data_IF_243679838123
#
_entry.id   IF_243679838123
#
_cell.length_a   1.000
_cell.length_b   1.000
_cell.length_c   1.000
_cell.angle_alpha   90.00
_cell.angle_beta   90.00
_cell.angle_gamma   90.00
#
_symmetry.space_group_name_H-M   'P 1'
#
loop_
_entity.id
_entity.type
_entity.pdbx_description
1 polymer ?
#
# COMPACT_ATOMS: atom_id res chain seq x y z
N UNK A 1 -26.69 -0.75 -1.47
CA UNK A 1 -25.37 -0.62 -2.34
C UNK A 1 -24.35 -1.12 -2.28
N UNK A 2 -24.27 -2.51 -2.96
CA UNK A 2 -22.64 -3.60 -3.12
C UNK A 2 -21.65 -2.53 -3.15
N UNK A 3 -20.49 -2.39 -2.09
CA UNK A 3 -19.69 -1.93 -1.92
C UNK A 3 -18.66 -2.96 -3.06
N UNK A 4 -18.20 -2.67 -4.35
CA UNK A 4 -17.51 -3.42 -5.09
C UNK A 4 -16.02 -4.26 -4.30
N UNK A 5 -15.23 -3.03 -4.43
CA UNK A 5 -13.47 -3.49 -3.99
C UNK A 5 -13.04 -2.08 -3.30
N UNK A 6 -12.08 -2.26 -2.30
CA UNK A 6 -11.41 -1.57 -1.27
C UNK A 6 -10.26 -2.10 -1.57
N UNK A 7 -9.07 -1.15 -1.46
CA UNK A 7 -8.22 -0.93 -0.91
C UNK A 7 -7.70 -0.04 -0.02
N UNK A 8 -6.86 -0.13 1.25
CA UNK A 8 -6.37 0.50 2.38
C UNK A 8 -4.95 1.10 2.27
N UNK A 9 -4.81 2.06 2.66
CA UNK A 9 -3.05 2.03 3.61
C UNK A 9 -3.27 3.19 4.49
N UNK A 10 -2.21 2.75 5.30
CA UNK A 10 -1.56 3.87 6.05
C UNK A 10 -1.49 4.78 6.26
N UNK A 11 -1.64 6.50 6.06
CA UNK A 11 -0.97 7.70 6.37
C UNK A 11 -0.27 7.58 7.43
N UNK A 12 1.36 7.35 6.80
CA UNK A 12 2.65 7.69 8.05
C UNK A 12 3.40 8.44 7.05
N UNK A 13 3.06 9.24 5.96
CA UNK A 13 4.18 10.32 5.13
C UNK A 13 3.81 10.09 4.09
N UNK A 14 4.40 11.38 3.00
CA UNK A 14 4.78 11.21 1.80
C UNK A 14 4.41 9.74 0.78
N UNK A 15 3.26 10.06 -0.05
CA UNK A 15 3.38 8.77 -1.31
C UNK A 15 4.59 8.43 -1.53
N UNK A 16 4.96 7.46 -2.06
CA UNK A 16 5.99 6.94 -2.94
C UNK A 16 5.78 5.90 -3.87
N UNK A 17 6.53 5.60 -4.88
CA UNK A 17 6.17 4.72 -6.21
C UNK A 17 5.64 3.19 -5.35
N UNK A 18 6.39 2.12 -4.00
CA UNK A 18 5.77 1.67 -3.46
C UNK A 18 4.11 1.56 -2.95
N UNK A 19 3.43 3.09 -2.96
CA UNK A 19 2.12 2.99 -2.97
C UNK A 19 1.44 2.79 -3.81
N UNK A 20 1.92 3.48 -5.54
CA UNK A 20 1.44 3.86 -6.44
C UNK A 20 1.35 2.68 -7.02
N UNK A 21 2.45 1.69 -6.74
CA UNK A 21 2.25 0.14 -7.29
C UNK A 21 0.77 -0.61 -6.73
N UNK A 22 1.37 -0.35 -5.11
CA UNK A 22 0.53 -1.47 -4.75
C UNK A 22 -1.00 -0.83 -3.99
N UNK A 23 -1.39 0.46 -4.32
CA UNK A 23 -2.61 0.88 -3.99
C UNK A 23 -3.16 1.30 -5.09
N UNK A 24 -2.64 2.59 -5.71
CA UNK A 24 -3.08 3.72 -6.82
C UNK A 24 -3.44 3.08 -7.51
N UNK A 25 -2.45 2.34 -8.60
CA UNK A 25 -2.64 1.47 -10.02
C UNK A 25 -3.89 0.20 -9.37
N UNK A 26 -3.79 -0.45 -9.02
CA UNK A 26 -4.94 -1.34 -8.53
C UNK A 26 -6.06 -0.98 -8.10
N UNK A 27 -6.43 0.36 -7.30
CA UNK A 27 -7.65 0.71 -7.10
C UNK A 27 -8.51 1.46 -8.70
N UNK A 28 -7.21 2.03 -9.48
CA UNK A 28 -7.45 2.93 -10.66
C UNK A 28 -8.16 1.34 -11.76
N UNK A 29 -7.33 0.29 -11.61
CA UNK A 29 -7.67 -1.23 -12.71
C UNK A 29 -8.88 -1.85 -11.92
N UNK A 30 -8.92 -1.62 -10.23
CA UNK A 30 -10.27 -2.48 -10.31
C UNK A 30 -11.76 -1.82 -10.07
N UNK A 31 -11.28 -0.66 -10.16
CA UNK A 31 -11.97 0.60 -9.49
C UNK A 31 -12.35 0.63 -8.46
N UNK A 32 -11.53 0.36 -7.58
CA UNK A 32 -11.68 0.04 -5.93
C UNK A 32 -11.84 1.70 -5.16
N UNK A 33 -12.80 1.19 -3.78
CA UNK A 33 -12.88 2.48 -3.29
C UNK A 33 -10.90 2.58 -2.55
N UNK A 34 -10.25 3.58 -2.12
CA UNK A 34 -9.18 3.55 -1.32
C UNK A 34 -9.72 4.24 -0.19
N UNK A 35 -9.18 3.64 0.97
CA UNK A 35 -9.47 3.32 2.28
C UNK A 35 -8.38 4.52 3.15
N UNK A 36 -8.47 5.49 3.82
CA UNK A 36 -7.34 6.27 4.41
C UNK A 36 -6.93 5.61 5.71
N UNK A 37 -6.79 4.32 6.31
CA UNK A 37 -6.75 4.17 7.44
C UNK A 37 -6.32 4.73 8.71
N UNK A 38 -6.76 5.63 9.21
CA UNK A 38 -5.90 6.52 9.81
C UNK A 38 -5.87 6.02 11.44
N UNK A 39 -7.09 5.58 11.89
CA UNK A 39 -7.20 5.46 13.26
C UNK A 39 -5.86 4.17 13.52
N UNK A 40 -5.60 3.34 12.28
CA UNK A 40 -4.17 2.57 12.37
C UNK A 40 -2.62 3.47 12.66
N UNK A 41 -3.02 4.71 12.67
CA UNK A 41 -2.16 5.62 12.92
C UNK A 41 -1.57 6.32 13.98
N UNK A 42 -0.76 6.00 14.60
CA UNK A 42 -0.21 7.44 15.81
C UNK A 42 -0.88 8.82 15.50
N UNK A 43 -1.51 9.27 16.63
CA UNK A 43 -2.21 10.52 16.56
C UNK A 43 -1.53 11.46 16.17
N UNK A 44 0.29 11.37 15.85
CA UNK A 44 0.49 12.40 15.42
C UNK A 44 0.94 12.43 14.19
N UNK A 45 0.70 11.49 13.02
CA UNK A 45 0.47 11.14 11.70
C UNK A 45 -0.71 11.59 11.30
N UNK A 46 -1.39 12.77 11.37
CA UNK A 46 -2.92 13.55 11.17
C UNK A 46 -2.30 14.63 9.69
N UNK A 47 -1.31 15.02 9.92
CA UNK A 47 -0.58 16.07 8.80
C UNK A 47 -0.48 15.30 7.71
N UNK A 48 -0.20 14.03 7.56
CA UNK A 48 0.05 12.80 6.51
C UNK A 48 -1.68 12.29 5.84
N UNK A 49 -2.24 12.52 6.23
CA UNK A 49 -3.44 12.48 5.61
C UNK A 49 -4.11 13.55 4.69
N UNK A 50 -3.52 14.57 4.86
CA UNK A 50 -3.87 15.99 4.10
C UNK A 50 -2.84 15.60 2.83
N UNK A 51 -1.91 15.30 2.93
CA UNK A 51 -0.51 15.37 1.52
C UNK A 51 -1.37 13.81 1.14
N UNK A 52 -1.73 13.00 1.53
CA UNK A 52 -1.99 11.77 0.88
C UNK A 52 -3.32 11.85 -0.03
N UNK A 53 -4.16 12.59 0.70
CA UNK A 53 -5.30 12.91 -0.26
C UNK A 53 -5.00 14.19 -1.60
N UNK A 54 -4.18 15.56 -0.97
CA UNK A 54 -3.49 15.31 -2.32
C UNK A 54 -2.73 15.13 -3.25
N UNK A 55 -2.04 14.22 -3.09
CA UNK A 55 -1.77 13.17 -3.88
C UNK A 55 -2.63 12.39 -4.68
N UNK A 56 -3.51 11.46 -4.06
CA UNK A 56 -4.34 10.59 -4.42
C UNK A 56 -5.98 12.22 -5.38
N UNK A 57 -5.89 12.48 -4.85
CA UNK A 57 -6.59 13.68 -5.89
C UNK A 57 -6.04 13.80 -7.78
N UNK A 58 -4.59 13.66 -7.50
CA UNK A 58 -4.36 13.84 -8.82
C UNK A 58 -4.35 12.91 -9.83
N UNK A 59 -4.76 11.81 -9.14
CA UNK A 59 -5.46 10.76 -10.10
C UNK A 59 -6.81 10.10 -10.76
N UNK A 60 -6.64 10.40 -11.49
CA UNK A 60 -7.95 9.81 -11.80
C UNK A 60 -8.40 8.56 -11.89
N UNK A 61 -9.21 8.70 -10.14
CA UNK A 61 -9.69 7.14 -9.82
C UNK A 61 -11.45 7.54 -9.83
N UNK A 62 -11.26 6.14 -10.53
CA UNK A 62 -12.59 5.80 -10.41
C UNK A 62 -13.56 5.53 -9.43
N UNK A 63 -13.01 4.78 -8.51
CA UNK A 63 -13.26 4.97 -7.16
C UNK A 63 -13.07 6.00 -6.29
N UNK A 64 -14.16 6.17 -5.17
CA UNK A 64 -13.98 7.16 -3.87
C UNK A 64 -12.72 6.66 -2.69
N UNK A 65 -12.26 7.87 -2.42
CA UNK A 65 -11.42 8.29 -1.78
C UNK A 65 -12.20 7.87 -0.14
N UNK A 66 -12.09 7.29 0.90
CA UNK A 66 -12.85 6.58 1.32
C UNK A 66 -12.01 7.03 3.02
N UNK A 67 -12.82 8.14 3.55
CA UNK A 67 -12.40 7.90 5.23
C UNK A 67 -12.88 7.08 6.02
N UNK A 68 -11.82 6.65 6.98
CA UNK A 68 -11.86 6.03 7.85
C UNK A 68 -12.75 5.76 9.15
N UNK A 69 -14.23 5.20 9.27
CA UNK A 69 -15.31 5.61 10.37
C UNK A 69 -15.15 4.07 11.37
N UNK A 70 -14.79 4.88 12.48
CA UNK A 70 -14.59 3.93 13.41
C UNK A 70 -16.01 3.53 14.04
N UNK A 71 -16.82 2.14 13.32
CA UNK A 71 -18.19 1.65 14.30
C UNK A 71 -17.87 0.87 15.55
N UNK A 72 -17.73 1.65 16.59
CA UNK A 72 -17.38 1.52 17.62
C UNK A 72 -18.72 -0.20 18.07
N UNK A 73 -19.87 0.39 18.20
CA UNK A 73 -20.03 -1.00 18.00
C UNK A 73 -20.28 -2.81 17.52
N UNK A 74 -19.86 -2.56 16.01
CA UNK A 74 -19.00 -3.69 15.16
C UNK A 74 -18.00 -3.70 16.31
N UNK A 75 -17.24 -2.74 16.07
CA UNK A 75 -15.91 -3.13 17.32
C UNK A 75 -16.11 -3.53 18.27
N UNK A 76 -16.61 -3.14 19.08
CA UNK A 76 -17.10 -4.08 20.05
C UNK A 76 -17.43 -5.80 20.25
N UNK A 77 -18.52 -5.28 19.55
CA UNK A 77 -19.05 -6.78 19.07
C UNK A 77 -17.66 -7.87 18.68
N UNK A 78 -16.93 -7.49 17.57
CA UNK A 78 -16.23 -8.36 16.84
C UNK A 78 -14.52 -8.33 18.34
N UNK A 79 -14.60 -7.80 19.42
CA UNK A 79 -13.46 -8.04 20.15
C UNK A 79 -14.30 -9.42 21.24
N UNK A 80 -15.39 -9.17 21.30
CA UNK A 80 -16.21 -9.86 22.30
C UNK A 80 -15.89 -11.15 21.52
N UNK A 81 -15.72 -11.30 20.34
CA UNK A 81 -15.82 -12.69 19.77
C UNK A 81 -14.78 -13.03 19.43
N UNK A 82 -13.74 -12.41 19.52
CA UNK A 82 -11.80 -12.59 19.24
C UNK A 82 -11.43 -13.63 19.98
N UNK A 83 -11.51 -14.75 19.98
CA UNK A 83 -9.68 -15.46 20.86
C UNK A 83 -8.45 -14.53 21.10
N UNK A 84 -7.87 -14.28 22.33
CA UNK A 84 -6.97 -13.92 22.03
C UNK A 84 -5.72 -14.35 21.79
N UNK A 85 -5.41 -16.33 21.81
CA UNK A 85 -4.43 -16.97 20.76
C UNK A 85 -4.71 -16.09 19.61
N UNK A 86 -5.70 -15.96 18.89
CA UNK A 86 -5.24 -15.35 17.66
C UNK A 86 -5.23 -14.47 17.16
N UNK A 87 -4.93 -12.96 18.23
CA UNK A 87 -4.14 -12.02 18.34
C UNK A 87 -2.81 -12.21 18.84
N UNK A 88 -2.43 -13.15 19.46
CA UNK A 88 -1.24 -13.48 20.01
C UNK A 88 -0.41 -14.11 18.51
N UNK A 89 -0.75 -14.97 18.14
CA UNK A 89 -0.57 -15.34 16.87
C UNK A 89 0.00 -14.89 15.55
N UNK A 90 -0.24 -13.44 15.43
CA UNK A 90 -0.32 -12.22 14.70
C UNK A 90 1.07 -11.79 14.15
N UNK A 91 1.61 -11.74 13.28
CA UNK A 91 3.00 -11.49 12.46
C UNK A 91 3.72 -9.82 13.41
N UNK A 92 2.41 -8.99 13.08
CA UNK A 92 3.02 -7.52 13.75
C UNK A 92 3.18 -7.56 15.15
N UNK A 93 2.31 -8.45 15.93
CA UNK A 93 2.26 -8.02 17.41
C UNK A 93 3.45 -9.09 18.08
N UNK A 94 4.25 -9.30 16.99
CA UNK A 94 5.59 -10.53 17.74
C UNK A 94 6.65 -9.60 17.09
N UNK A 95 6.53 -8.82 16.15
CA UNK A 95 7.79 -7.80 15.79
C UNK A 95 8.13 -6.79 16.15
N UNK A 96 6.93 -5.90 17.01
CA UNK A 96 7.10 -4.64 17.73
C UNK A 96 6.88 -4.23 19.11
N UNK A 97 6.71 -3.01 19.35
CA UNK A 97 6.20 -2.52 20.67
C UNK A 97 5.09 -2.89 20.78
N UNK A 98 4.82 -3.81 21.94
CA UNK A 98 3.36 -3.77 22.34
C UNK A 98 2.50 -3.28 22.58
N UNK A 99 1.86 -2.36 22.23
CA UNK A 99 0.83 -1.71 22.53
C UNK A 99 -0.64 -2.48 22.32
N UNK A 100 -2.05 -1.48 22.87
CA UNK A 100 -3.15 -2.04 22.98
C UNK A 100 -3.49 -2.01 21.15
N UNK A 101 -3.30 -0.84 20.78
CA UNK A 101 -3.56 -0.55 19.18
C UNK A 101 -3.18 -1.50 18.40
N UNK A 102 -2.10 -1.92 18.56
CA UNK A 102 -1.14 -3.12 18.00
C UNK A 102 -1.48 -4.42 18.01
N UNK A 103 -2.13 -4.69 19.26
CA UNK A 103 -2.93 -5.98 19.86
C UNK A 103 -4.22 -5.90 18.78
N UNK A 104 -4.66 -5.20 18.86
CA UNK A 104 -6.69 -4.92 18.33
C UNK A 104 -6.38 -4.80 16.37
N UNK A 105 -5.04 -4.21 16.57
CA UNK A 105 -5.02 -3.91 14.72
C UNK A 105 -5.53 -4.70 14.05
N UNK A 106 -5.48 -6.01 14.19
CA UNK A 106 -6.41 -7.22 13.12
C UNK A 106 -7.95 -7.22 13.15
N UNK A 107 -8.16 -6.52 14.52
CA UNK A 107 -9.87 -6.34 14.50
C UNK A 107 -10.26 -5.67 13.48
N UNK A 108 -9.23 -3.99 13.90
CA UNK A 108 -9.97 -3.22 13.09
C UNK A 108 -9.65 -3.34 11.78
N UNK A 109 -8.83 -3.68 10.52
CA UNK A 109 -8.24 -4.41 9.49
C UNK A 109 -10.09 -5.11 8.91
N UNK A 110 -10.20 -5.87 10.13
CA UNK A 110 -11.54 -6.69 9.70
C UNK A 110 -12.79 -6.17 9.72
N UNK A 111 -12.58 -5.06 10.39
CA UNK A 111 -14.07 -3.82 10.30
C UNK A 111 -13.99 -3.11 9.08
N UNK A 112 -12.74 -2.68 8.93
CA UNK A 112 -12.84 -1.62 7.94
C UNK A 112 -13.03 -2.10 6.54
N UNK A 113 -12.62 -3.65 5.94
CA UNK A 113 -12.98 -4.53 5.32
C UNK A 113 -14.24 -5.45 5.34
N UNK A 114 -14.98 -4.88 6.39
CA UNK A 114 -16.41 -5.21 6.05
C UNK A 114 -17.32 -4.92 5.69
N UNK A 115 -18.44 -5.60 4.89
CA UNK A 115 -19.15 -4.62 3.70
C UNK A 115 -19.05 -4.60 2.25
N UNK A 116 -17.42 -4.89 1.89
CA UNK A 116 -17.38 -5.23 0.53
C UNK A 116 -17.23 -6.48 0.26
N UNK A 117 -16.81 -6.58 -1.05
CA UNK A 117 -16.98 -7.65 -1.64
C UNK A 117 -15.40 -8.36 -2.08
N UNK A 118 -14.90 -7.39 -2.53
CA UNK A 118 -13.28 -7.92 -3.12
C UNK A 118 -12.43 -7.02 -1.55
N UNK A 119 -11.37 -7.32 -1.56
CA UNK A 119 -9.99 -6.45 -0.65
C UNK A 119 -9.02 -6.54 -1.52
N UNK A 120 -8.34 -5.64 -1.86
CA UNK A 120 -6.86 -5.68 -2.31
C UNK A 120 -5.85 -5.43 -1.42
N UNK A 121 -4.80 -6.56 -1.56
CA UNK A 121 -3.59 -6.53 -0.14
C UNK A 121 -2.75 -6.53 -0.78
N UNK A 122 -1.48 -6.49 -0.32
CA UNK A 122 -0.38 -6.88 0.05
C UNK A 122 -0.05 -8.34 0.01
N UNK A 123 0.11 -9.33 -0.19
CA UNK A 123 1.17 -10.83 0.04
C UNK A 123 1.15 -11.10 1.52
N UNK A 124 1.87 -9.92 1.77
CA UNK A 124 2.54 -10.32 3.17
C UNK A 124 0.82 -9.86 4.00
N UNK A 125 -0.48 -9.42 3.83
CA UNK A 125 -1.52 -9.07 4.64
C UNK A 125 -2.31 -10.62 4.76
N UNK A 126 -1.91 -11.50 3.50
CA UNK A 126 -2.70 -12.72 3.75
C UNK A 126 -3.16 -13.12 5.16
N UNK A 127 -2.18 -13.47 6.67
CA UNK A 127 -2.71 -13.43 7.86
C UNK A 127 -3.82 -12.61 8.43
N UNK A 128 -3.78 -11.62 7.88
CA UNK A 128 -5.14 -10.52 8.45
C UNK A 128 -6.10 -10.70 7.70
N UNK A 129 -6.22 -11.39 6.41
CA UNK A 129 -7.17 -11.76 6.01
C UNK A 129 -7.95 -13.39 5.99
N UNK A 130 -6.51 -13.63 7.21
CA UNK A 130 -7.61 -15.27 7.37
C UNK A 130 -7.90 -14.86 8.74
N UNK A 131 -7.16 -14.09 9.54
CA UNK A 131 -7.82 -13.86 10.55
C UNK A 131 -9.77 -13.31 10.30
N UNK A 132 -9.34 -11.89 9.91
CA UNK A 132 -10.80 -11.71 8.84
C UNK A 132 -11.61 -12.63 8.57
N UNK A 133 -11.57 -13.58 8.27
CA UNK A 133 -12.19 -15.01 7.70
C UNK A 133 -13.07 -15.33 8.77
N UNK A 134 -11.75 -15.30 9.64
CA UNK A 134 -12.69 -16.44 11.01
C UNK A 134 -13.15 -15.29 12.00
N UNK A 135 -12.97 -14.35 12.24
CA UNK A 135 -13.80 -13.53 12.75
C UNK A 135 -15.00 -12.54 12.68
N UNK A 136 -15.22 -12.28 11.03
CA UNK A 136 -16.42 -11.90 10.45
C UNK A 136 -17.88 -12.61 10.38
N UNK A 137 -17.79 -13.45 10.25
CA UNK A 137 -18.85 -14.67 9.84
C UNK A 137 -19.35 -15.01 11.44
N UNK A 138 -18.62 -14.92 12.96
CA UNK A 138 -19.45 -14.82 13.87
C UNK A 138 -20.11 -13.59 14.24
N UNK A 139 -20.08 -12.60 13.70
CA UNK A 139 -21.16 -11.07 13.76
C UNK A 139 -21.91 -11.32 12.33
N UNK A 140 -21.67 -12.13 11.87
CA UNK A 140 -23.53 -12.97 10.69
C UNK A 140 -22.34 -11.53 9.39
N UNK A 141 -21.39 -11.32 9.69
CA UNK A 141 -20.73 -10.68 8.68
C UNK A 141 -19.67 -11.64 7.38
N UNK A 142 -19.50 -11.19 5.99
CA UNK A 142 -18.89 -11.90 4.81
C UNK A 142 -17.16 -11.33 5.46
N UNK A 143 -16.15 -12.00 4.91
CA UNK A 143 -15.38 -11.37 4.83
C UNK A 143 -14.69 -11.40 3.27
N UNK A 144 -14.77 -10.69 3.06
CA UNK A 144 -14.29 -10.12 1.29
C UNK A 144 -13.30 -11.03 0.90
N UNK A 145 -13.85 -11.25 -0.97
CA UNK A 145 -12.32 -12.03 -1.37
C UNK A 145 -10.96 -11.23 -1.77
N UNK A 146 -10.09 -12.15 -1.15
CA UNK A 146 -8.48 -10.89 -1.42
C UNK A 146 -8.11 -10.95 -2.66
N UNK A 147 -7.61 -10.01 -3.29
CA UNK A 147 -6.94 -9.66 -4.75
C UNK A 147 -5.22 -9.06 -3.80
N UNK A 148 -4.53 -10.44 -4.14
CA UNK A 148 -3.51 -10.53 -3.49
C UNK A 148 -2.63 -9.70 -4.50
N UNK A 149 -1.49 -8.39 -4.34
CA UNK A 149 -0.25 -7.90 -5.08
C UNK A 149 1.00 -8.55 -4.28
N UNK A 150 1.61 -8.69 -5.80
CA UNK A 150 2.78 -9.32 -5.67
C UNK A 150 3.82 -8.52 -5.95
N UNK A 151 3.82 -7.93 -6.46
CA UNK A 151 4.61 -6.72 -7.05
C UNK A 151 5.14 -5.89 -5.83
N UNK A 152 6.14 -5.63 -4.99
CA UNK A 152 7.28 -5.19 -4.48
C UNK A 152 8.21 -4.27 -4.98
N UNK A 153 8.12 -2.73 -4.63
CA UNK A 153 9.09 -1.99 -4.96
C UNK A 153 10.35 -1.74 -3.75
N UNK A 154 11.58 -2.06 -4.77
CA UNK A 154 12.45 -2.39 -3.94
C UNK A 154 13.70 -0.90 -3.97
N UNK A 155 14.04 -0.55 -2.78
CA UNK A 155 15.07 0.71 -2.62
C UNK A 155 16.08 0.23 -3.69
N UNK A 156 16.33 1.69 -4.68
CA UNK A 156 16.98 2.42 -4.99
C UNK A 156 18.60 2.01 -4.87
N UNK A 157 18.85 2.34 -3.80
CA UNK A 157 20.19 1.96 -3.52
C UNK A 157 20.88 0.94 -2.55
N UNK A 158 19.47 0.11 -2.02
CA UNK A 158 19.88 -1.15 -1.28
C UNK A 158 18.28 -2.17 -2.00
N UNK A 159 18.73 -2.72 -2.98
CA UNK A 159 17.85 -3.34 -3.52
C UNK A 159 17.59 -4.58 -3.25
N UNK A 160 18.17 -4.93 -1.65
CA UNK A 160 17.73 -6.48 -0.39
C UNK A 160 16.53 -5.32 0.16
N UNK A 161 16.46 -4.30 0.45
CA UNK A 161 15.06 -3.91 1.73
C UNK A 161 14.21 -2.99 0.58
N UNK A 162 13.25 -3.08 1.11
CA UNK A 162 12.15 -2.75 0.68
C UNK A 162 11.83 -0.69 0.46
N UNK A 163 11.45 -0.43 -0.68
CA UNK A 163 11.26 0.88 -0.88
C UNK A 163 10.94 1.69 0.38
N UNK A 164 11.38 2.40 1.10
CA UNK A 164 10.48 3.21 2.37
C UNK A 164 11.28 4.53 2.27
N UNK A 165 10.25 5.36 2.96
CA UNK A 165 10.17 6.92 3.22
C UNK A 165 11.43 7.44 4.42
N UNK A 166 12.12 6.25 5.48
CA UNK A 166 13.04 6.70 5.84
C UNK A 166 14.47 6.98 5.25
N UNK A 167 14.22 6.42 3.95
CA UNK A 167 15.45 6.34 3.10
C UNK A 167 15.22 7.57 1.87
N UNK A 168 15.34 9.10 2.09
CA UNK A 168 14.65 10.04 1.26
C UNK A 168 15.53 10.67 0.00
N UNK A 169 16.58 9.79 0.03
CA UNK A 169 17.70 10.08 -1.02
C UNK A 169 17.55 8.83 -1.91
N UNK A 170 16.74 7.89 -1.63
CA UNK A 170 16.77 6.81 -2.47
C UNK A 170 15.49 6.30 -2.65
N UNK A 171 14.24 6.76 -2.18
CA UNK A 171 12.69 6.80 -2.13
C UNK A 171 12.00 7.50 -3.33
N UNK A 172 11.41 6.78 -3.98
CA UNK A 172 10.81 7.86 -5.43
C UNK A 172 9.29 8.21 -4.55
N UNK A 173 9.56 9.71 -3.89
CA UNK A 173 8.04 10.06 -3.64
C UNK A 173 7.38 10.61 -4.87
N UNK A 174 5.68 10.34 -5.20
CA UNK A 174 4.98 10.70 -5.94
C UNK A 174 5.42 12.15 -6.27
N UNK A 175 5.45 13.40 -5.76
CA UNK A 175 5.73 14.29 -5.71
C UNK A 175 7.49 14.62 -5.60
N UNK A 176 8.33 14.10 -5.82
CA UNK A 176 9.32 13.97 -6.56
C UNK A 176 10.04 15.35 -7.33
N UNK A 177 10.92 16.35 -6.79
CA UNK A 177 11.18 16.95 -8.28
C UNK A 177 12.63 16.48 -8.81
N UNK A 178 12.99 15.60 -7.84
CA UNK A 178 14.62 14.97 -7.85
C UNK A 178 14.60 13.71 -8.29
N UNK A 179 13.91 13.12 -8.79
CA UNK A 179 13.56 11.63 -8.99
C UNK A 179 14.15 11.41 -10.21
N UNK A 180 14.63 11.85 -11.24
CA UNK A 180 15.69 11.88 -12.15
C UNK A 180 17.26 11.20 -11.98
N UNK A 181 17.54 12.40 -11.16
CA UNK A 181 18.59 11.83 -10.36
C UNK A 181 18.61 10.94 -9.58
N UNK A 182 17.63 10.11 -8.99
CA UNK A 182 17.43 9.10 -7.80
C UNK A 182 17.49 7.96 -8.68
N UNK A 183 16.87 8.34 -9.49
CA UNK A 183 16.74 6.86 -10.84
C UNK A 183 17.93 6.40 -11.54
N UNK A 184 18.85 7.51 -11.78
CA UNK A 184 19.93 7.68 -12.88
C UNK A 184 20.69 7.26 -11.70
N UNK A 185 21.03 7.53 -10.29
CA UNK A 185 22.02 7.13 -9.11
C UNK A 185 21.48 5.55 -8.79
N UNK A 186 20.56 4.54 -9.47
CA UNK A 186 19.92 3.67 -8.48
C UNK A 186 21.34 2.66 -9.20
N UNK A 187 21.34 1.55 -7.98
CA UNK A 187 22.29 0.52 -8.76
C UNK A 187 22.29 -0.58 -9.56
N UNK A 188 23.26 -0.87 -10.25
CA UNK A 188 22.75 -2.06 -11.39
C UNK A 188 23.56 -3.47 -11.18
N UNK A 189 24.07 -3.63 -10.21
CA UNK A 189 23.50 -5.01 -9.81
C UNK A 189 22.94 -5.78 -9.79
N UNK A 190 22.82 -7.07 -9.93
CA UNK A 190 21.84 -8.29 -10.36
C UNK A 190 20.52 -7.87 -9.60
N UNK A 191 20.84 -7.59 -8.45
CA UNK A 191 19.46 -7.14 -7.40
C UNK A 191 18.54 -5.81 -8.02
N UNK A 192 20.10 -4.66 -8.43
CA UNK A 192 19.75 -3.17 -8.58
C UNK A 192 18.72 -3.15 -10.35
N UNK A 193 19.57 -4.43 -11.01
CA UNK A 193 18.89 -3.94 -12.14
C UNK A 193 17.71 -4.96 -12.19
N UNK A 194 17.21 -6.18 -11.40
CA UNK A 194 15.93 -6.72 -11.54
C UNK A 194 14.49 -5.74 -10.75
N UNK A 195 15.26 -4.67 -9.68
CA UNK A 195 14.29 -3.98 -9.30
C UNK A 195 14.36 -2.67 -10.52
N UNK A 196 15.24 -2.56 -11.33
CA UNK A 196 14.36 -1.35 -11.99
C UNK A 196 14.08 -2.09 -13.14
N UNK A 197 13.85 -2.86 -13.58
CA UNK A 197 13.46 -4.08 -14.87
C UNK A 197 11.80 -4.44 -14.20
N UNK A 198 11.31 -4.05 -12.79
CA UNK A 198 10.38 -4.53 -11.78
C UNK A 198 9.46 -3.20 -12.15
N UNK A 199 10.26 -1.62 -11.31
CA UNK A 199 10.09 -0.43 -11.83
C UNK A 199 9.55 -0.08 -13.37
N UNK A 200 10.06 -0.69 -14.16
CA UNK A 200 9.69 -0.04 -15.43
C UNK A 200 8.51 -1.14 -15.72
N UNK A 201 8.18 -2.29 -15.62
CA UNK A 201 7.00 -3.28 -15.99
C UNK A 201 5.96 -2.30 -14.98
N UNK A 202 6.09 -2.08 -14.15
CA UNK A 202 4.82 -1.65 -13.20
C UNK A 202 4.49 -0.15 -13.45
N UNK A 203 5.66 0.92 -13.95
CA UNK A 203 5.15 2.38 -14.68
C UNK A 203 4.81 1.79 -16.00
N UNK A 204 4.44 0.65 -17.01
CA UNK A 204 3.89 0.31 -17.91
C UNK A 204 4.71 0.35 -19.05
N UNK A 205 5.59 -0.23 -19.09
CA UNK A 205 6.85 -0.44 -20.04
C UNK A 205 6.79 -1.66 -20.58
N UNK A 206 6.43 -1.24 -22.21
CA UNK A 206 6.70 -2.33 -23.02
C UNK A 206 7.49 -2.88 -23.66
N UNK A 207 8.73 -2.07 -23.95
CA UNK A 207 9.55 -2.80 -24.90
C UNK A 207 10.77 -3.46 -24.34
N UNK A 208 11.23 -4.40 -25.53
CA UNK A 208 11.98 -5.56 -24.65
C UNK A 208 12.92 -5.02 -24.11
N UNK A 209 12.80 -5.55 -22.86
CA UNK A 209 13.74 -4.90 -21.53
C UNK A 209 15.06 -5.96 -21.65
N UNK A 210 15.39 -6.67 -21.95
CA UNK A 210 16.30 -7.80 -21.87
C UNK A 210 17.48 -7.55 -23.12
N UNK A 211 17.58 -6.15 -23.96
CA UNK A 211 18.09 -5.86 -25.16
C UNK A 211 19.08 -4.68 -24.44
N UNK A 212 17.84 -3.45 -23.34
CA UNK A 212 18.15 -2.39 -23.13
C UNK A 212 19.42 -2.32 -22.14
N UNK A 213 20.31 -1.65 -22.77
CA UNK A 213 21.54 -1.03 -22.31
C UNK A 213 20.95 -0.28 -20.29
N UNK A 214 22.04 -0.59 -19.45
CA UNK A 214 21.36 0.02 -18.18
C UNK A 214 21.19 1.66 -18.43
N UNK A 215 21.78 2.32 -18.97
CA UNK A 215 21.42 3.77 -19.23
C UNK A 215 20.20 3.77 -20.32
N UNK A 216 19.98 3.16 -20.95
CA UNK A 216 18.67 3.29 -21.53
C UNK A 216 17.27 2.54 -20.96
N UNK A 217 17.65 1.71 -19.61
CA UNK A 217 16.18 1.40 -19.09
C UNK A 217 15.98 2.55 -17.71
N UNK A 218 16.97 3.05 -17.48
CA UNK A 218 17.39 4.38 -16.21
C UNK A 218 16.01 5.31 -17.17
N UNK A 219 16.83 5.82 -18.45
CA UNK A 219 15.76 6.68 -19.03
C UNK A 219 14.91 6.43 -19.47
N UNK A 220 14.22 5.40 -19.80
CA UNK A 220 13.05 5.02 -19.86
C UNK A 220 12.09 4.52 -18.71
N UNK A 221 12.72 4.19 -17.90
CA UNK A 221 12.05 4.56 -16.65
C UNK A 221 11.72 6.07 -16.05
N UNK A 222 12.82 7.74 -16.20
CA UNK A 222 12.47 8.89 -16.14
C UNK A 222 11.67 8.99 -16.69
N UNK A 223 11.49 8.92 -18.08
CA UNK A 223 10.16 9.48 -19.12
C UNK A 223 8.98 8.42 -18.66
N UNK A 224 8.81 7.34 -18.13
CA UNK A 224 7.50 6.55 -17.47
C UNK A 224 7.21 7.40 -16.15
N UNK A 225 8.06 8.06 -15.32
CA UNK A 225 7.87 8.29 -14.03
C UNK A 225 7.08 9.64 -14.18
N UNK A 226 7.89 10.80 -15.12
CA UNK A 226 7.85 11.93 -14.99
C UNK A 226 6.31 11.87 -15.33
N UNK A 227 5.51 11.05 -16.41
CA UNK A 227 4.18 10.51 -16.78
C UNK A 227 3.15 10.87 -15.00
N UNK A 228 3.75 10.43 -14.33
CA UNK A 228 2.93 10.11 -13.18
C UNK A 228 3.50 10.93 -11.95
N UNK A 229 4.85 11.81 -12.16
CA UNK A 229 5.47 12.72 -10.97
C UNK A 229 4.26 14.30 -11.53
N UNK A 230 3.57 14.44 -10.15
CA UNK A 230 2.84 15.92 -10.38
C UNK A 230 3.56 17.34 -10.09
N UNK A 231 4.49 17.33 -9.20
CA UNK A 231 5.79 18.48 -9.09
C UNK A 231 5.43 19.90 -10.49
N UNK A 232 5.18 19.17 -11.24
CA UNK A 232 5.62 20.03 -12.28
C UNK A 232 4.00 20.39 -13.52
N UNK A 233 2.68 19.52 -13.10
CA UNK A 233 1.40 19.97 -13.51
C UNK A 233 0.73 21.12 -12.89
#
# INVERSE_FOLDING_TARGET
MHKNTIVGFRPSGRLHLGHYVSVIKPAIEYKADILIAKHHAPLSESEYEEQALSVLRMFKLSGQVVEQKLDVALLAKLLAVTPSHLLNAMPQYKAKEKTALMYIYPVMMALDIAGYDRVIVGEDQRPHIEFARDILPRVGLKCPNPIYTKSKIMDLRHPDRKMSKSEPKSCLFLDDEDYERKIMKAVTDAKGLANLRNIYIELGGRSNIENMSNYDLKRAIVELYKSLNFSKR
#
